data_IF_107363683442
#
_entry.id   IF_107363683442
#
_cell.length_a   1.000
_cell.length_b   1.000
_cell.length_c   1.000
_cell.angle_alpha   90.00
_cell.angle_beta   90.00
_cell.angle_gamma   90.00
#
_symmetry.space_group_name_H-M   'P 1'
#
loop_
_entity.id
_entity.type
_entity.pdbx_description
1 polymer ?
#
# COMPACT_ATOMS: atom_id res chain seq x y z
N UNK A 1 12.64 0.00 4.42
CA UNK A 1 12.39 1.42 3.90
C UNK A 1 12.15 0.99 2.59
N UNK A 2 10.30 1.30 2.35
CA UNK A 2 9.95 0.54 0.71
C UNK A 2 9.31 1.78 0.40
N UNK A 3 10.19 2.01 -1.07
CA UNK A 3 9.33 3.05 -2.16
C UNK A 3 7.73 3.55 -1.73
N UNK A 4 6.50 2.86 -1.58
CA UNK A 4 5.43 3.00 -0.83
C UNK A 4 5.42 3.85 0.13
N UNK A 5 6.18 3.88 1.29
CA UNK A 5 6.18 4.07 2.24
C UNK A 5 6.27 5.80 1.73
N UNK A 6 7.21 5.99 1.63
CA UNK A 6 8.01 7.07 0.84
C UNK A 6 6.65 8.25 -0.12
N UNK A 7 7.00 7.55 -0.87
CA UNK A 7 5.42 7.41 -1.72
C UNK A 7 4.07 8.56 -0.91
N UNK A 8 3.66 7.76 -0.21
CA UNK A 8 2.57 7.67 0.37
C UNK A 8 2.73 9.06 1.84
N UNK A 9 4.12 9.50 2.00
CA UNK A 9 4.34 10.40 2.95
C UNK A 9 4.83 11.70 2.29
N UNK A 10 5.35 11.42 0.97
CA UNK A 10 5.27 12.30 -0.13
C UNK A 10 3.89 12.88 -0.70
N UNK A 11 2.85 12.46 0.14
CA UNK A 11 1.54 12.54 -0.99
C UNK A 11 1.82 12.23 -2.38
N UNK A 12 2.85 11.08 -2.86
CA UNK A 12 2.82 10.83 -4.68
C UNK A 12 1.45 9.78 -5.06
N UNK A 13 0.98 9.27 -3.81
CA UNK A 13 -0.23 8.13 -3.78
C UNK A 13 -0.87 8.71 -2.41
N UNK A 14 -2.37 8.51 -2.69
CA UNK A 14 -3.11 8.53 -1.70
C UNK A 14 -3.66 7.12 -1.21
N UNK A 15 -4.34 6.68 -0.14
CA UNK A 15 -4.53 5.15 0.48
C UNK A 15 -5.57 4.51 -0.69
N UNK A 16 -6.04 4.89 -1.68
CA UNK A 16 -6.97 3.82 -2.64
C UNK A 16 -6.12 3.69 -3.79
N UNK A 17 -4.80 4.52 -4.08
CA UNK A 17 -3.97 4.72 -5.45
C UNK A 17 -3.20 3.12 -4.38
N UNK A 18 -2.76 3.50 -3.49
CA UNK A 18 -1.68 2.16 -2.71
C UNK A 18 -2.45 0.84 -2.32
N UNK A 19 -3.79 0.62 -2.55
CA UNK A 19 -3.95 -0.47 -2.74
C UNK A 19 -4.02 -1.18 -3.78
N UNK A 20 -4.06 -0.54 -5.32
CA UNK A 20 -3.27 -1.21 -6.05
C UNK A 20 -1.89 -1.85 -6.13
N UNK A 21 -1.40 -1.58 -5.15
CA UNK A 21 -0.05 -1.67 -5.11
C UNK A 21 -0.05 -2.93 -4.03
N UNK A 22 -0.73 -3.69 -3.34
CA UNK A 22 -1.35 -4.48 -2.29
C UNK A 22 -1.38 -5.67 -2.82
N UNK A 23 -0.69 -6.94 -2.52
CA UNK A 23 -0.19 -8.11 -2.89
C UNK A 23 -1.79 -8.95 -2.20
N UNK A 24 -3.04 -9.29 -3.45
CA UNK A 24 -3.76 -10.00 -2.75
C UNK A 24 -3.99 -11.36 -3.47
N UNK A 25 -5.12 -12.37 -3.62
CA UNK A 25 -5.55 -13.41 -4.26
C UNK A 25 -5.32 -12.81 -5.49
N UNK A 26 -6.48 -11.90 -5.72
CA UNK A 26 -6.83 -11.00 -7.06
C UNK A 26 -5.67 -10.38 -7.70
N UNK A 27 -4.78 -9.58 -6.56
CA UNK A 27 -3.62 -9.16 -7.31
C UNK A 27 -2.19 -9.75 -6.51
N UNK A 28 -1.94 -10.46 -7.40
CA UNK A 28 -0.94 -11.42 -6.98
C UNK A 28 0.58 -10.81 -7.63
N UNK A 29 0.53 -9.68 -8.15
CA UNK A 29 1.41 -8.45 -8.62
C UNK A 29 1.72 -7.51 -7.86
N UNK A 30 1.03 -7.33 -6.50
CA UNK A 30 1.16 -6.76 -5.50
C UNK A 30 2.57 -6.99 -4.98
N UNK A 31 3.42 -5.63 -4.31
CA UNK A 31 4.36 -5.06 -3.93
C UNK A 31 4.49 -4.87 -2.77
N UNK A 32 3.50 -5.08 -2.13
CA UNK A 32 3.44 -4.66 -0.24
C UNK A 32 1.99 -5.57 -0.09
N UNK A 33 2.16 -6.36 1.28
CA UNK A 33 1.08 -6.93 1.91
C UNK A 33 0.43 -6.16 2.20
N UNK A 34 -1.40 -6.13 2.63
CA UNK A 34 -2.63 -6.11 3.38
C UNK A 34 -1.71 -5.20 5.09
N UNK A 35 -1.14 -6.18 5.61
CA UNK A 35 -0.50 -5.40 6.65
C UNK A 35 0.69 -4.48 6.52
N UNK A 36 1.73 -4.45 5.40
CA UNK A 36 2.42 -2.72 5.14
C UNK A 36 1.81 -1.62 4.71
N UNK A 37 0.76 -2.34 3.92
CA UNK A 37 -0.61 -1.15 3.56
C UNK A 37 -1.23 -0.53 4.70
N UNK A 38 -1.09 -1.16 5.78
CA UNK A 38 -2.26 -0.63 7.29
C UNK A 38 -1.11 0.15 7.89
N UNK A 39 0.38 -0.09 7.82
CA UNK A 39 1.16 0.36 8.47
C UNK A 39 1.67 1.40 7.65
N UNK A 40 1.59 1.99 6.73
CA UNK A 40 2.04 2.93 5.85
C UNK A 40 0.67 4.23 5.71
N UNK A 41 -0.56 3.66 5.47
CA UNK A 41 -1.75 4.42 5.29
C UNK A 41 -2.65 4.45 6.98
N UNK A 42 -2.26 4.04 8.11
CA UNK A 42 -3.30 3.88 8.67
C UNK A 42 -4.21 3.12 8.69
N UNK A 43 -5.10 2.32 7.33
CA UNK A 43 -6.15 2.30 7.29
C UNK A 43 -5.74 0.55 6.93
N UNK A 44 -6.86 -0.15 7.47
CA UNK A 44 -7.24 -1.33 7.45
C UNK A 44 -7.51 -1.96 5.80
N UNK A 45 -6.87 -2.62 4.96
CA UNK A 45 -7.18 -2.94 3.64
C UNK A 45 -8.32 -3.84 3.38
N UNK A 46 -8.93 -4.18 4.51
CA UNK A 46 -10.51 -4.73 4.36
C UNK A 46 -11.38 -4.70 3.39
#
# INVERSE_FOLDING_TARGET
MTFWKLAFDCIWIDAEGLRAAVKTESNPFGEISPEEYKKITGVDFN
#
